data_IF_045659340016
#
_entry.id   IF_045659340016
#
_cell.length_a   1.000
_cell.length_b   1.000
_cell.length_c   1.000
_cell.angle_alpha   90.00
_cell.angle_beta   90.00
_cell.angle_gamma   90.00
#
_symmetry.space_group_name_H-M   'P 1'
#
loop_
_entity.id
_entity.type
_entity.pdbx_description
1 polymer ?
#
# COMPACT_ATOMS: atom_id res chain seq x y z
N UNK A 1 -49.52 28.34 12.67
CA UNK A 1 -48.86 29.47 13.36
C UNK A 1 -47.50 30.05 13.07
N UNK A 2 -47.24 30.56 12.07
CA UNK A 2 -46.00 31.19 11.22
C UNK A 2 -45.23 32.36 12.20
N UNK A 3 -44.02 31.97 12.87
CA UNK A 3 -42.90 33.10 13.01
C UNK A 3 -41.53 33.05 12.35
N UNK A 4 -41.32 34.19 11.95
CA UNK A 4 -40.48 34.45 11.05
C UNK A 4 -39.04 34.47 11.44
N UNK A 5 -38.77 34.87 9.97
CA UNK A 5 -37.77 34.88 9.55
C UNK A 5 -36.87 35.97 10.10
N UNK A 6 -35.73 35.68 11.34
CA UNK A 6 -34.81 36.57 11.16
C UNK A 6 -33.30 36.56 10.80
N UNK A 7 -32.71 37.61 9.61
CA UNK A 7 -31.99 37.77 8.93
C UNK A 7 -30.17 37.88 9.98
N UNK A 8 -30.05 36.68 10.14
CA UNK A 8 -28.57 36.94 10.72
C UNK A 8 -27.65 36.86 9.54
N UNK A 9 -27.26 38.65 9.85
CA UNK A 9 -25.78 39.28 9.34
C UNK A 9 -24.97 38.71 9.92
N UNK A 10 -24.28 38.28 9.33
CA UNK A 10 -23.19 37.38 9.69
C UNK A 10 -21.74 38.50 9.46
N UNK A 11 -21.60 39.34 11.01
CA UNK A 11 -20.60 40.30 10.69
C UNK A 11 -19.27 39.22 11.21
N UNK A 12 -18.62 39.28 10.00
CA UNK A 12 -17.24 38.75 9.58
C UNK A 12 -16.02 39.42 11.21
N UNK A 13 -14.94 38.31 11.71
CA UNK A 13 -14.24 38.89 12.34
C UNK A 13 -13.13 40.03 11.99
N UNK A 14 -13.54 40.75 12.30
CA UNK A 14 -12.37 42.18 12.59
C UNK A 14 -10.90 41.38 12.81
N UNK A 15 -9.67 41.44 11.73
CA UNK A 15 -8.97 41.59 11.77
C UNK A 15 -8.31 42.24 12.89
N UNK A 16 -7.79 41.99 14.10
CA UNK A 16 -6.96 43.02 14.54
C UNK A 16 -5.52 43.32 13.89
N UNK A 17 -5.20 44.69 13.66
CA UNK A 17 -3.17 44.62 12.86
C UNK A 17 -2.75 44.52 13.87
N UNK A 18 -1.74 43.28 13.24
CA UNK A 18 -0.34 43.13 14.25
C UNK A 18 0.07 44.00 15.13
N UNK A 19 0.68 44.24 16.25
CA UNK A 19 1.30 45.15 17.10
C UNK A 19 2.47 45.25 16.33
N UNK A 20 2.40 46.73 15.69
CA UNK A 20 3.83 46.92 15.40
C UNK A 20 4.78 46.83 16.52
N UNK A 21 5.96 45.52 16.22
CA UNK A 21 7.24 45.53 17.20
C UNK A 21 8.13 46.99 15.99
N UNK A 22 8.03 48.21 17.37
CA UNK A 22 9.36 48.83 17.44
C UNK A 22 10.27 47.87 18.17
N UNK A 23 10.90 46.92 16.79
CA UNK A 23 12.41 47.11 16.94
C UNK A 23 12.96 48.06 16.98
N UNK A 24 14.05 48.50 18.21
CA UNK A 24 14.84 49.42 18.45
C UNK A 24 16.23 48.46 17.79
N UNK A 25 16.55 48.66 16.79
CA UNK A 25 17.62 48.36 16.24
C UNK A 25 18.92 48.82 16.86
N UNK A 26 19.29 48.34 18.44
CA UNK A 26 20.44 48.72 18.42
C UNK A 26 22.01 48.32 17.99
N UNK A 27 22.02 49.21 16.87
CA UNK A 27 23.15 49.47 16.37
C UNK A 27 24.56 48.55 16.90
N UNK A 28 25.05 47.20 16.96
CA UNK A 28 26.00 46.92 17.39
C UNK A 28 26.64 46.39 15.74
N UNK A 29 26.56 47.61 15.05
CA UNK A 29 27.37 46.76 13.55
C UNK A 29 28.51 46.50 13.99
N UNK A 30 28.74 44.68 14.39
CA UNK A 30 30.29 44.29 13.54
C UNK A 30 30.20 44.07 12.88
N UNK A 31 30.01 45.11 11.20
CA UNK A 31 30.27 44.80 10.39
C UNK A 31 31.79 44.70 10.36
N UNK A 32 31.94 43.06 9.81
CA UNK A 32 33.08 42.77 9.35
C UNK A 32 33.66 44.00 7.70
N UNK A 33 34.02 45.01 7.81
CA UNK A 33 34.23 45.95 6.80
C UNK A 33 35.65 45.14 6.52
N UNK A 34 34.97 44.47 5.23
CA UNK A 34 36.53 43.96 4.17
C UNK A 34 36.58 45.47 3.79
N UNK A 35 38.11 45.84 3.63
CA UNK A 35 38.87 46.87 3.39
C UNK A 35 38.83 46.79 1.75
N UNK A 36 37.68 47.75 0.90
CA UNK A 36 36.96 47.57 -0.12
C UNK A 36 38.71 47.52 -0.98
N UNK A 37 39.60 48.27 -0.52
CA UNK A 37 41.11 48.74 -1.49
C UNK A 37 42.78 47.76 -0.82
N UNK A 38 42.50 46.76 -0.23
CA UNK A 38 43.34 45.81 0.22
C UNK A 38 43.76 45.37 -1.09
N UNK A 39 44.55 45.23 -1.88
CA UNK A 39 45.73 45.34 -2.65
C UNK A 39 46.49 44.10 -1.90
N UNK A 40 45.89 42.90 -1.71
CA UNK A 40 46.73 41.75 -1.17
C UNK A 40 48.02 41.46 -1.89
N UNK A 41 49.33 41.14 -1.09
CA UNK A 41 50.53 41.45 -1.95
C UNK A 41 50.08 39.91 -2.18
N UNK A 42 51.00 39.66 -3.12
CA UNK A 42 50.99 38.35 -4.34
C UNK A 42 51.00 36.77 -3.16
N UNK A 43 52.30 37.16 -2.03
CA UNK A 43 52.39 35.78 -1.00
C UNK A 43 51.22 35.78 -0.27
N UNK A 44 50.37 36.82 0.21
CA UNK A 44 49.05 36.60 0.63
C UNK A 44 48.20 36.12 -0.23
N UNK A 45 47.99 35.98 -1.46
CA UNK A 45 47.17 35.71 -2.53
C UNK A 45 47.49 34.39 -2.98
N UNK A 46 48.79 33.89 -2.44
CA UNK A 46 49.37 32.49 -2.29
C UNK A 46 49.01 31.66 -1.13
N UNK A 47 49.12 32.35 -0.32
CA UNK A 47 48.43 31.35 0.83
C UNK A 47 47.03 31.20 1.01
N UNK A 48 46.23 32.23 0.70
CA UNK A 48 45.03 31.89 0.19
C UNK A 48 44.33 30.92 -0.59
N UNK A 49 44.61 31.23 -1.81
CA UNK A 49 44.66 30.03 -2.32
C UNK A 49 44.97 28.78 -2.12
N UNK A 50 45.71 28.33 -1.53
CA UNK A 50 46.64 26.97 -0.99
C UNK A 50 45.57 26.99 0.24
N UNK A 51 45.17 27.69 0.98
CA UNK A 51 43.85 26.99 2.24
C UNK A 51 42.46 27.12 1.85
N UNK A 52 42.17 27.91 0.63
CA UNK A 52 40.80 27.42 -0.06
C UNK A 52 41.38 25.99 -0.88
N UNK A 53 42.49 25.67 -1.37
CA UNK A 53 41.97 24.12 -1.77
C UNK A 53 42.33 22.88 -1.02
N UNK A 54 42.85 23.74 0.12
CA UNK A 54 42.91 22.46 1.61
C UNK A 54 41.67 22.42 1.93
N UNK A 55 40.89 23.18 1.78
CA UNK A 55 39.32 23.54 2.08
C UNK A 55 38.69 22.53 1.46
N UNK A 56 38.54 22.58 0.25
CA UNK A 56 38.55 21.88 -0.94
C UNK A 56 38.53 20.42 -1.01
N UNK A 57 39.89 20.16 -1.20
CA UNK A 57 40.40 18.70 -1.03
C UNK A 57 39.31 18.01 0.79
N UNK A 58 39.52 18.86 1.81
CA UNK A 58 38.33 18.28 3.14
C UNK A 58 37.18 18.18 2.77
N UNK A 59 36.83 18.87 2.09
CA UNK A 59 35.30 19.03 1.74
C UNK A 59 35.10 17.45 0.76
N UNK A 60 36.08 17.19 -0.26
CA UNK A 60 35.86 16.18 -1.09
C UNK A 60 35.58 14.89 -0.53
N UNK A 61 36.81 14.54 0.45
CA UNK A 61 37.20 14.31 0.86
C UNK A 61 36.17 13.68 1.87
N UNK A 62 35.11 14.83 2.58
CA UNK A 62 34.15 14.30 3.48
C UNK A 62 32.87 13.62 2.51
N UNK A 63 32.89 14.02 1.07
CA UNK A 63 31.66 13.62 0.72
C UNK A 63 32.02 12.27 0.13
N UNK A 64 33.46 11.96 0.09
CA UNK A 64 33.70 10.62 -0.31
C UNK A 64 33.30 9.41 0.65
N UNK A 65 33.25 9.90 2.10
CA UNK A 65 33.21 9.20 3.12
C UNK A 65 31.68 9.43 3.31
N UNK A 66 30.57 9.97 2.70
CA UNK A 66 29.87 10.02 3.26
C UNK A 66 28.80 8.89 2.03
N UNK A 67 29.38 9.35 0.65
CA UNK A 67 29.23 8.59 -0.70
C UNK A 67 29.48 6.69 0.21
N UNK A 68 30.74 6.63 0.27
CA UNK A 68 30.79 5.25 0.86
C UNK A 68 29.87 4.35 1.72
N UNK A 69 29.76 5.00 2.96
CA UNK A 69 29.02 5.25 3.89
C UNK A 69 27.44 4.83 2.98
N UNK A 70 26.86 5.69 2.18
CA UNK A 70 25.76 5.56 1.87
C UNK A 70 25.38 4.08 0.62
N UNK A 71 26.63 3.81 0.36
CA UNK A 71 26.67 2.77 -0.90
C UNK A 71 26.82 1.41 0.13
N UNK A 72 27.39 1.61 1.09
CA UNK A 72 27.69 0.02 2.35
C UNK A 72 26.68 -0.19 2.59
N UNK A 73 25.92 0.93 3.25
CA UNK A 73 24.43 1.03 3.58
C UNK A 73 23.27 0.42 2.60
N UNK A 74 23.55 0.89 1.50
CA UNK A 74 22.62 0.25 0.49
C UNK A 74 23.03 -0.96 0.14
N UNK A 75 23.97 -1.59 0.32
CA UNK A 75 24.49 -2.86 -0.06
C UNK A 75 23.97 -4.24 1.17
N UNK A 76 24.31 -3.57 2.30
CA UNK A 76 23.42 -4.18 3.13
C UNK A 76 21.76 -4.58 2.77
N UNK A 77 21.52 -3.04 3.16
CA UNK A 77 19.79 -3.48 2.73
C UNK A 77 19.45 -4.24 1.65
N UNK A 78 20.30 -4.66 0.40
CA UNK A 78 20.25 -5.67 -0.66
C UNK A 78 20.21 -6.51 0.04
N UNK A 79 21.62 -6.79 0.86
CA UNK A 79 21.65 -8.40 1.04
C UNK A 79 20.35 -8.48 2.00
N UNK A 80 19.96 -8.29 3.06
CA UNK A 80 19.13 -8.77 3.93
C UNK A 80 17.99 -8.68 3.20
N UNK A 81 17.25 -7.91 1.83
CA UNK A 81 16.04 -8.66 1.67
C UNK A 81 16.85 -9.70 0.40
N UNK A 82 17.65 -10.10 0.04
CA UNK A 82 17.44 -11.34 -0.69
C UNK A 82 17.80 -12.19 0.71
N UNK A 83 18.00 -12.25 1.51
CA UNK A 83 17.69 -13.37 2.49
C UNK A 83 16.14 -13.11 3.08
N UNK A 84 15.28 -12.59 3.00
CA UNK A 84 14.28 -12.73 3.67
C UNK A 84 13.24 -13.09 2.39
N UNK A 85 13.92 -12.73 1.01
CA UNK A 85 13.22 -13.70 -0.17
C UNK A 85 13.71 -15.05 -0.08
N UNK A 86 14.91 -15.88 0.40
CA UNK A 86 15.28 -17.24 0.53
C UNK A 86 14.24 -17.58 1.26
N UNK A 87 14.14 -16.92 2.62
CA UNK A 87 13.17 -17.39 3.62
C UNK A 87 11.89 -17.65 3.20
N UNK A 88 11.36 -17.09 2.52
CA UNK A 88 10.28 -16.63 1.40
C UNK A 88 10.16 -17.91 0.87
N UNK A 89 11.02 -18.53 -0.35
CA UNK A 89 11.17 -19.33 -0.82
C UNK A 89 10.92 -20.86 -0.46
N UNK A 90 11.92 -20.79 0.68
CA UNK A 90 11.61 -22.29 1.86
C UNK A 90 10.62 -22.50 2.36
N UNK A 91 9.62 -21.17 2.70
CA UNK A 91 8.28 -21.36 3.26
C UNK A 91 7.35 -21.81 2.24
N UNK A 92 7.45 -21.15 0.93
CA UNK A 92 6.79 -21.53 0.05
C UNK A 92 7.09 -23.14 -0.33
N UNK A 93 8.20 -23.35 -0.58
CA UNK A 93 8.40 -24.68 -0.66
C UNK A 93 8.13 -25.63 0.01
N UNK A 94 8.14 -25.81 1.43
CA UNK A 94 7.62 -25.95 2.49
C UNK A 94 6.20 -26.48 2.64
N UNK A 95 5.52 -24.95 2.42
CA UNK A 95 4.09 -24.96 1.94
C UNK A 95 3.10 -25.84 1.24
N UNK A 96 3.85 -26.40 0.07
CA UNK A 96 3.99 -27.15 -1.30
C UNK A 96 4.16 -28.48 -1.01
N UNK A 97 4.91 -28.58 -0.30
CA UNK A 97 5.72 -30.07 0.12
C UNK A 97 4.39 -30.51 1.11
N UNK A 98 3.64 -29.82 1.91
CA UNK A 98 2.98 -30.25 3.00
C UNK A 98 1.28 -30.66 2.28
N UNK A 99 0.99 -29.78 1.47
CA UNK A 99 -0.10 -29.68 0.35
C UNK A 99 -0.16 -31.13 -0.27
N UNK A 100 1.14 -30.91 -1.03
CA UNK A 100 1.36 -32.45 -1.72
C UNK A 100 1.00 -34.09 -0.85
N UNK A 101 1.67 -33.98 0.45
CA UNK A 101 1.37 -35.22 1.42
C UNK A 101 0.10 -35.43 1.16
N UNK A 102 -0.76 -34.44 2.09
CA UNK A 102 -1.73 -34.33 2.02
C UNK A 102 -2.71 -35.19 0.89
N UNK A 103 -2.71 -33.87 -0.38
CA UNK A 103 -3.03 -34.65 -1.51
C UNK A 103 -3.33 -36.35 -1.29
N UNK A 104 -1.35 -36.77 -1.34
CA UNK A 104 -1.44 -38.05 -1.35
C UNK A 104 -2.37 -38.97 -0.41
N UNK A 105 -2.45 -39.00 1.06
CA UNK A 105 -2.99 -39.05 1.81
C UNK A 105 -4.60 -39.30 1.37
N UNK A 106 -5.15 -38.64 1.10
CA UNK A 106 -6.67 -38.48 0.49
C UNK A 106 -6.66 -39.69 -0.84
N UNK A 107 -6.09 -39.38 -1.75
CA UNK A 107 -5.59 -40.23 -2.62
C UNK A 107 -5.80 -41.63 -2.06
N UNK A 108 -5.05 -42.03 -1.50
CA UNK A 108 -4.89 -43.62 -0.40
C UNK A 108 -5.92 -44.23 0.08
N UNK A 109 -6.66 -42.57 0.97
CA UNK A 109 -7.49 -43.48 1.12
C UNK A 109 -8.82 -43.89 0.76
N UNK A 110 -8.81 -43.03 -0.44
CA UNK A 110 -10.09 -43.24 -1.70
C UNK A 110 -9.62 -44.30 -1.99
N UNK A 111 -8.65 -44.85 -2.39
CA UNK A 111 -7.89 -46.15 -3.01
C UNK A 111 -8.58 -47.23 -1.87
N UNK A 112 -8.36 -47.25 -0.90
CA UNK A 112 -8.48 -48.33 -0.34
C UNK A 112 -10.34 -48.81 0.30
N UNK A 113 -10.98 -47.72 0.39
CA UNK A 113 -12.12 -47.25 0.23
C UNK A 113 -12.86 -48.18 -0.95
N UNK A 114 -12.41 -47.85 -1.97
CA UNK A 114 -12.54 -48.49 -3.64
C UNK A 114 -12.37 -49.96 -3.47
N UNK A 115 -11.39 -50.49 -3.24
CA UNK A 115 -11.13 -51.52 -2.94
C UNK A 115 -12.11 -52.73 -1.89
N UNK A 116 -12.07 -52.13 -0.73
CA UNK A 116 -13.44 -52.57 0.09
C UNK A 116 -14.76 -52.78 -0.56
N UNK A 117 -14.79 -51.80 -1.42
CA UNK A 117 -16.31 -51.89 -2.02
C UNK A 117 -16.29 -52.62 -3.39
N UNK A 118 -15.10 -53.16 -3.67
CA UNK A 118 -14.54 -54.09 -4.45
C UNK A 118 -14.58 -55.20 -4.09
N UNK A 119 -13.59 -55.56 -2.81
CA UNK A 119 -14.54 -56.53 -2.23
C UNK A 119 -16.11 -56.73 -1.16
N UNK A 120 -16.47 -55.79 -1.48
CA UNK A 120 -18.00 -56.27 -0.75
C UNK A 120 -18.73 -56.61 -2.20
N UNK A 121 -19.00 -55.91 -3.45
CA UNK A 121 -19.38 -56.26 -4.65
C UNK A 121 -18.95 -58.02 -5.25
N UNK A 122 -17.65 -57.90 -4.68
CA UNK A 122 -17.17 -59.82 -5.00
C UNK A 122 -18.20 -60.85 -4.43
N UNK A 123 -18.30 -60.23 -3.19
CA UNK A 123 -18.76 -60.94 -1.97
C UNK A 123 -20.32 -61.67 -1.91
N UNK A 124 -20.97 -60.30 -2.50
CA UNK A 124 -22.42 -60.07 -2.88
C UNK A 124 -22.85 -60.75 -3.97
N UNK A 125 -21.97 -60.89 -5.35
CA UNK A 125 -21.67 -61.44 -6.30
C UNK A 125 -21.57 -63.13 -6.42
N UNK A 126 -20.98 -63.62 -5.15
CA UNK A 126 -20.91 -64.85 -4.96
C UNK A 126 -22.18 -64.75 -3.90
N UNK A 127 -22.46 -64.69 -3.70
CA UNK A 127 -23.79 -64.99 -2.90
C UNK A 127 -25.27 -65.06 -3.90
N UNK A 128 -25.06 -64.10 -4.85
CA UNK A 128 -26.19 -63.73 -5.97
C UNK A 128 -26.16 -64.63 -6.26
N UNK A 129 -25.22 -65.66 -6.87
CA UNK A 129 -24.31 -67.02 -7.48
C UNK A 129 -24.79 -68.04 -6.69
N UNK A 130 -24.51 -68.17 -5.37
CA UNK A 130 -25.22 -69.44 -4.67
C UNK A 130 -26.78 -68.77 -4.35
N UNK A 131 -27.79 -68.31 -4.52
CA UNK A 131 -28.85 -68.30 -4.40
C UNK A 131 -29.79 -68.42 -5.77
N UNK A 132 -28.74 -68.80 -7.10
CA UNK A 132 -29.03 -69.12 -8.37
C UNK A 132 -29.88 -67.94 -9.03
N UNK A 133 -29.71 -66.93 -8.66
CA UNK A 133 -30.27 -65.62 -9.65
C UNK A 133 -29.24 -65.52 -10.94
N UNK A 134 -29.79 -66.30 -12.26
CA UNK A 134 -29.00 -65.61 -13.23
C UNK A 134 -29.06 -64.18 -13.65
N UNK A 135 -28.29 -63.39 -13.82
CA UNK A 135 -28.30 -62.07 -14.39
C UNK A 135 -27.43 -62.36 -15.75
N UNK A 136 -28.61 -62.06 -16.52
CA UNK A 136 -28.02 -61.98 -17.52
C UNK A 136 -27.25 -60.57 -17.63
N UNK A 137 -25.95 -60.81 -18.55
CA UNK A 137 -24.67 -59.81 -18.82
C UNK A 137 -24.96 -59.10 -20.14
N UNK A 138 -24.44 -58.04 -20.09
CA UNK A 138 -23.95 -57.59 -21.47
C UNK A 138 -23.90 -57.08 -22.47
N UNK A 139 -24.11 -55.63 -22.54
CA UNK A 139 -23.45 -55.10 -24.03
C UNK A 139 -24.20 -53.68 -23.86
N UNK A 140 -23.35 -52.53 -23.89
CA UNK A 140 -23.56 -51.91 -24.53
C UNK A 140 -22.25 -50.52 -24.41
N UNK A 141 -20.79 -50.98 -24.82
CA UNK A 141 -20.25 -49.32 -24.78
C UNK A 141 -20.01 -49.03 -26.10
N UNK A 142 -20.02 -47.71 -25.84
CA UNK A 142 -19.35 -46.91 -26.93
C UNK A 142 -20.32 -46.26 -28.00
N UNK A 143 -20.46 -45.12 -27.15
CA UNK A 143 -20.78 -43.82 -28.78
C UNK A 143 -20.84 -42.40 -27.59
N UNK A 144 -19.74 -41.40 -27.56
CA UNK A 144 -20.39 -40.21 -27.30
C UNK A 144 -19.27 -39.21 -26.26
N UNK A 145 -18.11 -39.46 -26.74
CA UNK A 145 -17.10 -38.35 -26.77
C UNK A 145 -17.50 -36.53 -27.53
N UNK A 146 -18.12 -35.39 -26.51
CA UNK A 146 -18.22 -34.71 -27.35
C UNK A 146 -19.66 -33.44 -26.78
N UNK A 147 -19.35 -32.38 -26.01
CA UNK A 147 -20.14 -31.42 -25.83
C UNK A 147 -21.35 -31.84 -24.70
N UNK A 148 -21.15 -30.95 -23.79
CA UNK A 148 -21.75 -30.92 -22.55
C UNK A 148 -21.61 -30.25 -21.32
N UNK A 149 -20.86 -28.78 -21.31
CA UNK A 149 -19.98 -28.48 -20.03
C UNK A 149 -21.66 -28.61 -19.23
N UNK A 150 -21.50 -29.10 -18.06
CA UNK A 150 -22.84 -29.28 -17.01
C UNK A 150 -21.61 -29.64 -15.31
N UNK A 151 -21.44 -28.66 -14.36
CA UNK A 151 -20.91 -28.30 -13.07
C UNK A 151 -21.52 -29.94 -12.23
N UNK A 152 -20.32 -30.11 -11.45
CA UNK A 152 -20.84 -30.68 -10.43
C UNK A 152 -20.73 -30.20 -9.11
N UNK A 153 -22.01 -29.05 -8.53
CA UNK A 153 -21.88 -28.51 -7.16
C UNK A 153 -21.35 -29.54 -6.18
N UNK A 154 -20.34 -29.26 -5.68
CA UNK A 154 -20.47 -29.54 -3.91
C UNK A 154 -19.34 -30.46 -3.67
N UNK A 155 -18.55 -30.34 -3.24
CA UNK A 155 -17.47 -30.48 -2.17
C UNK A 155 -16.37 -29.17 -2.13
N UNK A 156 -16.97 -27.40 -1.55
CA UNK A 156 -16.27 -26.90 -1.91
C UNK A 156 -15.70 -26.50 -0.47
N UNK A 157 -14.66 -26.85 -0.18
CA UNK A 157 -13.78 -26.59 1.22
C UNK A 157 -12.50 -27.13 0.62
N UNK A 158 -11.55 -26.32 0.74
CA UNK A 158 -11.05 -25.10 1.68
C UNK A 158 -10.61 -23.82 0.54
N UNK A 159 -11.02 -23.10 0.12
CA UNK A 159 -10.64 -21.50 0.08
C UNK A 159 -11.70 -20.50 0.53
N UNK A 160 -12.98 -21.10 1.25
CA UNK A 160 -13.86 -20.22 1.94
C UNK A 160 -13.22 -19.18 3.02
N UNK A 161 -12.20 -19.71 3.47
CA UNK A 161 -11.96 -18.57 4.92
C UNK A 161 -10.88 -17.40 4.38
N UNK A 162 -10.68 -17.70 3.47
CA UNK A 162 -9.98 -15.98 3.06
C UNK A 162 -11.10 -15.20 2.47
N UNK A 163 -11.95 -15.51 1.82
CA UNK A 163 -12.62 -14.64 1.11
C UNK A 163 -13.58 -13.90 1.87
N UNK A 164 -13.82 -14.26 3.19
CA UNK A 164 -14.67 -13.55 4.07
C UNK A 164 -13.67 -13.07 5.16
N UNK A 165 -12.53 -12.45 4.64
CA UNK A 165 -11.52 -11.30 5.36
C UNK A 165 -12.66 -9.88 4.70
N UNK A 166 -13.04 -9.25 5.64
CA UNK A 166 -13.80 -8.15 5.11
C UNK A 166 -12.55 -6.86 4.99
N UNK A 167 -11.69 -7.02 5.21
CA UNK A 167 -10.46 -6.59 5.15
C UNK A 167 -9.93 -6.64 4.11
N UNK A 168 -10.11 -7.28 3.04
CA UNK A 168 -9.41 -7.48 1.67
C UNK A 168 -10.29 -7.13 0.38
N UNK A 169 -11.73 -6.77 0.73
CA UNK A 169 -12.13 -6.05 -0.73
C UNK A 169 -11.64 -5.41 -0.64
N UNK A 170 -11.83 -5.40 -2.77
CA UNK A 170 -11.56 -4.26 -3.68
C UNK A 170 -12.22 -3.88 -4.27
N UNK A 171 -12.10 -2.06 -4.59
CA UNK A 171 -13.55 -1.93 -4.85
C UNK A 171 -13.84 -2.07 -6.01
N UNK A 172 -12.54 -2.31 -7.36
CA UNK A 172 -12.89 -2.01 -8.67
C UNK A 172 -13.64 -3.18 -8.77
N UNK A 173 -13.21 -4.77 -7.95
CA UNK A 173 -13.74 -6.01 -8.31
C UNK A 173 -15.72 -5.59 -7.71
N UNK A 174 -16.07 -5.47 -7.01
CA UNK A 174 -17.32 -5.04 -6.60
C UNK A 174 -18.18 -4.04 -7.79
N UNK A 175 -17.65 -3.46 -7.60
CA UNK A 175 -18.36 -1.71 -8.50
C UNK A 175 -17.55 -1.31 -9.56
N UNK A 176 -18.15 -1.03 -10.66
CA UNK A 176 -17.75 -0.21 -11.97
C UNK A 176 -17.00 0.97 -11.69
N UNK A 177 -15.49 0.86 -11.31
CA UNK A 177 -14.91 1.75 -10.83
C UNK A 177 -13.74 3.32 -12.14
N UNK A 178 -13.79 4.35 -11.82
CA UNK A 178 -13.27 5.12 -13.31
C UNK A 178 -11.85 4.20 -13.11
N UNK A 179 -10.96 3.96 -14.19
CA UNK A 179 -9.59 3.74 -14.30
C UNK A 179 -8.90 4.01 -13.63
N UNK A 180 -8.86 5.28 -13.36
CA UNK A 180 -7.95 6.07 -12.80
C UNK A 180 -7.84 6.79 -11.27
N UNK A 181 -8.71 5.82 -10.56
CA UNK A 181 -8.60 5.88 -8.87
C UNK A 181 -7.42 4.92 -8.45
N UNK A 182 -7.17 6.26 -7.38
CA UNK A 182 -5.95 5.87 -6.27
C UNK A 182 -6.40 4.59 -6.02
N UNK A 183 -5.10 4.06 -5.57
CA UNK A 183 -5.10 2.32 -4.63
C UNK A 183 -6.07 2.30 -3.90
N UNK A 184 -5.18 3.58 -2.62
CA UNK A 184 -5.55 3.82 -1.05
C UNK A 184 -7.22 3.79 -1.35
N UNK A 185 -8.16 4.06 -2.28
CA UNK A 185 -9.67 4.26 -2.60
C UNK A 185 -10.11 2.61 -3.08
N UNK A 186 -9.03 1.95 -3.66
CA UNK A 186 -9.48 0.88 -4.48
C UNK A 186 -9.71 -0.12 -3.05
N UNK A 187 -8.29 -0.30 -2.52
CA UNK A 187 -8.18 -1.18 -1.15
C UNK A 187 -8.82 -0.21 0.24
N UNK A 188 -9.65 0.02 0.55
CA UNK A 188 -9.90 0.33 1.66
C UNK A 188 -9.52 -0.10 2.94
N UNK A 189 -8.87 -1.31 3.27
CA UNK A 189 -8.16 -2.24 3.71
C UNK A 189 -6.38 -1.46 4.60
N UNK A 190 -5.99 -0.65 3.01
CA UNK A 190 -4.84 0.09 3.23
C UNK A 190 -4.97 1.31 4.50
N UNK A 191 -6.04 1.90 4.83
CA UNK A 191 -6.09 2.72 5.55
C UNK A 191 -6.19 2.42 6.60
N UNK A 192 -4.53 3.03 7.34
CA UNK A 192 -4.77 2.44 8.63
C UNK A 192 -5.71 3.45 10.40
N UNK A 193 -6.59 2.59 10.10
CA UNK A 193 -8.09 2.78 10.85
C UNK A 193 -7.57 2.54 12.30
N UNK A 194 -7.82 3.51 13.35
CA UNK A 194 -7.20 2.43 14.84
C UNK A 194 -8.66 3.14 15.49
N UNK A 195 -9.66 2.15 15.43
CA UNK A 195 -10.83 2.34 16.40
C UNK A 195 -10.44 2.84 17.75
N UNK A 196 -10.50 3.83 18.51
CA UNK A 196 -11.11 4.02 19.83
C UNK A 196 -11.61 3.14 20.26
N UNK A 197 -10.76 2.22 21.49
CA UNK A 197 -11.51 1.54 22.30
C UNK A 197 -12.20 2.82 24.03
N UNK A 198 -13.32 2.49 23.77
CA UNK A 198 -13.90 3.33 25.02
C UNK A 198 -14.84 2.72 25.67
N UNK A 199 -14.70 2.70 27.23
CA UNK A 199 -15.69 1.64 28.21
C UNK A 199 -17.49 2.36 27.88
N UNK A 200 -18.24 1.00 27.65
CA UNK A 200 -19.38 0.87 27.06
C UNK A 200 -20.00 2.22 28.28
N UNK A 201 -19.60 2.12 29.87
CA UNK A 201 -20.66 2.57 30.57
C UNK A 201 -20.37 4.11 30.30
N UNK A 202 -18.88 4.53 29.61
CA UNK A 202 -18.58 6.35 29.57
C UNK A 202 -18.44 6.50 27.55
N UNK A 203 -19.52 5.90 27.06
CA UNK A 203 -19.58 6.57 26.09
C UNK A 203 -20.16 7.70 25.71
N UNK A 204 -19.76 8.65 24.85
CA UNK A 204 -20.64 9.66 24.51
C UNK A 204 -21.34 9.22 23.22
N UNK A 205 -22.18 10.31 22.74
CA UNK A 205 -22.28 10.33 21.28
C UNK A 205 -21.66 10.69 20.54
N UNK A 206 -20.64 11.35 20.86
CA UNK A 206 -19.19 12.11 19.87
C UNK A 206 -18.22 11.18 19.74
N UNK A 207 -18.25 10.55 20.09
CA UNK A 207 -17.70 8.60 20.54
C UNK A 207 -18.03 7.96 19.46
N UNK A 208 -19.20 8.10 18.46
CA UNK A 208 -19.98 7.51 17.68
C UNK A 208 -19.18 7.68 16.22
N UNK A 209 -18.78 9.04 16.04
CA UNK A 209 -18.15 9.55 15.17
C UNK A 209 -16.78 8.28 15.02
N UNK A 210 -16.30 7.91 13.75
CA UNK A 210 -15.41 7.30 13.27
C UNK A 210 -15.15 5.94 14.42
N UNK A 211 -16.19 4.91 14.89
CA UNK A 211 -16.54 3.84 15.83
C UNK A 211 -16.40 2.70 14.74
N UNK A 212 -16.86 3.04 13.08
CA UNK A 212 -16.57 2.30 11.96
C UNK A 212 -15.45 2.53 10.96
N UNK A 213 -14.77 1.09 10.81
CA UNK A 213 -14.18 1.05 9.50
C UNK A 213 -14.60 1.79 8.33
N UNK A 214 -14.06 2.04 7.48
CA UNK A 214 -14.65 2.03 5.79
C UNK A 214 -14.61 1.08 5.09
N UNK A 215 -15.85 1.09 4.55
CA UNK A 215 -16.22 0.03 3.78
C UNK A 215 -16.09 0.16 2.14
N UNK A 216 -15.92 -1.11 1.38
CA UNK A 216 -15.64 -0.82 -0.19
C UNK A 216 -16.73 -0.45 -0.44
N UNK A 217 -18.30 -0.05 0.04
CA UNK A 217 -19.49 0.45 -0.04
C UNK A 217 -19.37 1.74 0.12
N UNK A 218 -19.07 2.01 0.80
CA UNK A 218 -18.79 4.07 1.45
C UNK A 218 -17.48 4.48 0.38
N UNK A 219 -16.85 3.54 -0.58
CA UNK A 219 -15.94 4.14 -1.07
C UNK A 219 -16.32 4.74 -2.63
N UNK A 220 -15.24 5.86 -2.92
CA UNK A 220 -15.80 6.84 -4.51
C UNK A 220 -16.04 5.91 -5.16
N UNK A 221 -16.59 5.78 -6.16
CA UNK A 221 -16.55 5.02 -7.86
C UNK A 221 -15.21 5.91 -9.11
N UNK A 222 -15.25 6.89 -8.81
CA UNK A 222 -14.08 7.88 -9.22
C UNK A 222 -13.53 8.84 -8.37
N UNK A 223 -12.40 9.12 -8.81
CA UNK A 223 -11.69 10.31 -7.85
C UNK A 223 -11.17 11.33 -8.91
N UNK A 224 -11.53 12.31 -8.90
CA UNK A 224 -10.72 13.39 -9.72
C UNK A 224 -9.90 14.71 -9.13
N UNK A 225 -8.74 14.08 -8.53
CA UNK A 225 -7.80 14.81 -7.66
C UNK A 225 -7.27 16.22 -8.62
N UNK A 226 -7.32 17.12 -8.89
CA UNK A 226 -6.85 18.50 -9.01
C UNK A 226 -4.99 17.94 -8.45
N UNK A 227 -3.97 18.06 -9.59
CA UNK A 227 -2.95 18.64 -9.52
C UNK A 227 -2.35 19.99 -9.01
N UNK A 228 -1.96 20.42 -7.93
CA UNK A 228 -1.38 21.77 -7.46
C UNK A 228 0.16 22.16 -8.14
N UNK A 229 0.41 20.63 -8.89
CA UNK A 229 2.24 20.55 -9.43
C UNK A 229 2.69 21.89 -10.22
N UNK A 230 2.40 22.53 -10.73
CA UNK A 230 2.53 23.29 -11.75
C UNK A 230 2.39 24.66 -10.79
N UNK A 231 1.47 24.71 -10.00
CA UNK A 231 1.20 25.78 -9.46
C UNK A 231 2.46 26.30 -8.59
N UNK A 232 2.71 25.12 -7.98
CA UNK A 232 3.17 24.72 -6.57
C UNK A 232 4.57 25.33 -7.36
N UNK A 233 5.38 24.60 -8.54
CA UNK A 233 6.46 24.93 -8.88
C UNK A 233 6.60 26.54 -9.50
N UNK A 234 5.45 27.15 -10.00
CA UNK A 234 5.20 29.11 -10.40
C UNK A 234 5.15 29.63 -8.94
N UNK A 235 4.77 29.04 -7.83
CA UNK A 235 4.69 29.95 -6.68
C UNK A 235 6.57 30.11 -6.02
N UNK A 236 7.25 28.74 -6.32
CA UNK A 236 8.40 29.09 -5.77
C UNK A 236 9.21 30.13 -6.20
N UNK A 237 8.58 30.69 -7.38
CA UNK A 237 9.37 32.13 -7.83
C UNK A 237 9.30 33.17 -7.31
N UNK A 238 8.20 33.24 -6.18
CA UNK A 238 7.98 34.20 -6.05
C UNK A 238 6.74 35.38 -6.81
N UNK A 239 6.50 36.51 -6.16
CA UNK A 239 5.71 37.52 -7.02
C UNK A 239 6.51 38.20 -8.44
N UNK A 240 5.60 38.05 -9.31
CA UNK A 240 6.07 38.62 -10.76
C UNK A 240 6.51 40.10 -10.67
N UNK A 241 7.50 40.29 -11.57
CA UNK A 241 8.27 41.28 -11.28
C UNK A 241 8.57 41.64 -12.82
N UNK A 242 8.30 42.62 -13.27
CA UNK A 242 8.79 43.58 -14.36
C UNK A 242 10.03 44.08 -14.44
N UNK A 243 11.00 43.76 -15.05
CA UNK A 243 12.42 44.33 -15.48
C UNK A 243 12.66 44.96 -16.44
N UNK A 244 11.30 44.82 -17.84
CA UNK A 244 11.62 45.25 -19.03
C UNK A 244 12.03 46.98 -18.97
N UNK A 245 12.85 47.34 -19.99
CA UNK A 245 12.78 48.50 -20.53
C UNK A 245 11.82 48.94 -21.77
N UNK A 246 10.81 50.03 -20.86
CA UNK A 246 10.82 50.74 -22.09
C UNK A 246 11.14 51.22 -23.16
N UNK A 247 11.38 50.55 -24.47
CA UNK A 247 11.70 50.92 -25.53
C UNK A 247 10.71 51.19 -26.58
N UNK A 248 9.70 51.92 -26.41
CA UNK A 248 8.61 52.15 -27.54
C UNK A 248 9.01 53.74 -27.76
#
# INVERSE_FOLDING_TARGET
>A
MPLDAATAVARGPVLAPPPTSTTTHTTAAGAVRYPRNAVLQVPQIRKELASLQAALDRARAGIRKEDHKLVDAQRAAIAEMRETAREEVYVLEGVELAKAEDEQVVLLHGAQQDLKRYELLEHEAADAVARGEMVEEAGELSRGAASGVLVPAGVAAETEDEAENPILQITSELYRTSGHMPHRFNKPALWRYVIKGQHPLYSTTSNDYGKVHPSVHEMPHGFNGQSSKFTKHMNQAGPYRNFSLNTA
#
